data_IF_945186827374
#
_entry.id   IF_945186827374
#
_cell.length_a   1.000
_cell.length_b   1.000
_cell.length_c   1.000
_cell.angle_alpha   90.00
_cell.angle_beta   90.00
_cell.angle_gamma   90.00
#
_symmetry.space_group_name_H-M   'P 1'
#
loop_
_entity.id
_entity.type
_entity.pdbx_description
1 polymer ?
#
# COMPACT_ATOMS: atom_id res chain seq x y z
N UNK A 1 -9.40 -10.89 -2.56
CA UNK A 1 -9.11 -9.78 -1.55
C UNK A 1 -8.74 -8.11 -2.45
N UNK A 2 -9.40 -7.26 -1.64
CA UNK A 2 -8.93 -5.76 -2.19
C UNK A 2 -7.74 -5.48 -1.66
N UNK A 3 -6.80 -4.60 -3.00
CA UNK A 3 -5.48 -3.94 -2.62
C UNK A 3 -5.41 -3.06 -1.41
N UNK A 4 -7.17 -2.71 -1.22
CA UNK A 4 -6.99 -1.48 -0.68
C UNK A 4 -6.55 -1.85 0.66
N UNK A 5 -7.37 -3.37 1.49
CA UNK A 5 -7.23 -3.71 2.79
C UNK A 5 -5.21 -4.35 3.03
N UNK A 6 -5.25 -4.46 1.84
CA UNK A 6 -3.71 -5.18 1.87
C UNK A 6 -2.70 -3.93 2.21
N UNK A 7 -2.93 -3.03 1.83
CA UNK A 7 -2.23 -1.99 1.88
C UNK A 7 -2.56 -1.00 3.47
N UNK A 8 -3.30 -0.96 3.85
CA UNK A 8 -3.75 -0.91 5.26
C UNK A 8 -3.06 -1.76 6.43
N UNK A 9 -3.22 -3.37 5.65
CA UNK A 9 -2.77 -4.24 7.29
C UNK A 9 -1.61 -4.10 6.95
N UNK A 10 -0.44 -3.75 6.02
CA UNK A 10 0.54 -3.29 6.01
C UNK A 10 1.14 -2.38 6.35
N UNK A 11 0.70 -1.57 6.39
CA UNK A 11 0.51 0.49 7.16
C UNK A 11 0.90 -0.80 9.02
N UNK A 12 -0.78 -1.25 9.37
CA UNK A 12 -1.01 -1.10 10.05
C UNK A 12 0.44 -2.41 10.85
N UNK A 13 1.00 -3.04 10.04
CA UNK A 13 1.88 -4.22 10.74
C UNK A 13 3.03 -3.73 11.29
N UNK A 14 3.25 -2.62 9.93
CA UNK A 14 4.86 -1.66 10.47
C UNK A 14 4.62 -0.59 11.07
N UNK A 15 3.60 -0.62 11.72
CA UNK A 15 3.19 0.62 12.90
C UNK A 15 3.20 1.73 12.21
N UNK A 16 2.80 1.83 11.42
CA UNK A 16 3.21 3.26 10.45
C UNK A 16 1.88 4.22 10.40
N UNK A 17 1.98 5.59 10.40
CA UNK A 17 0.29 5.96 10.49
C UNK A 17 0.32 6.39 9.10
N UNK A 18 -1.27 6.49 8.86
CA UNK A 18 -1.31 7.41 7.08
C UNK A 18 -0.59 8.36 6.86
N UNK A 19 -0.33 9.22 7.60
CA UNK A 19 0.80 10.51 7.44
C UNK A 19 1.99 9.91 7.27
N UNK A 20 2.77 8.60 7.55
CA UNK A 20 3.58 8.56 7.04
C UNK A 20 3.91 7.86 6.15
N UNK A 21 3.18 7.17 5.84
CA UNK A 21 3.44 6.80 4.20
C UNK A 21 2.48 7.66 3.17
N UNK A 22 1.86 8.63 3.70
CA UNK A 22 1.32 9.68 2.47
C UNK A 22 2.86 10.28 2.44
N UNK A 23 3.57 10.52 3.26
CA UNK A 23 4.96 11.51 3.02
C UNK A 23 5.89 10.55 2.32
N UNK A 24 5.93 8.60 2.37
CA UNK A 24 6.43 8.45 1.53
C UNK A 24 6.34 8.86 0.45
N UNK A 25 5.17 8.30 -0.33
CA UNK A 25 4.31 8.56 -1.35
C UNK A 25 4.42 9.95 -1.63
N UNK A 26 4.81 10.93 -1.20
CA UNK A 26 5.16 12.60 -1.34
C UNK A 26 3.45 12.78 -2.06
N UNK A 27 2.19 12.07 -1.29
CA UNK A 27 1.06 13.00 -1.52
C UNK A 27 0.51 13.54 -0.19
N UNK A 28 -0.77 14.39 -0.70
CA UNK A 28 -1.41 14.78 0.78
C UNK A 28 -2.06 13.66 1.09
N UNK A 29 -2.29 13.75 2.48
CA UNK A 29 -2.61 13.07 3.45
C UNK A 29 -4.00 12.45 3.34
N UNK A 30 -5.20 13.41 2.70
CA UNK A 30 -6.81 13.12 2.20
C UNK A 30 -6.45 12.34 1.01
N UNK A 31 -5.82 12.66 0.17
CA UNK A 31 -5.35 11.85 -0.99
C UNK A 31 -4.60 10.16 -0.75
N UNK A 32 -4.01 9.60 0.10
CA UNK A 32 -4.08 8.37 0.65
C UNK A 32 -5.20 7.82 1.17
N UNK A 33 -5.25 8.29 2.14
CA UNK A 33 -6.78 7.97 3.47
C UNK A 33 -8.20 7.59 2.05
N UNK A 34 -8.04 8.24 0.88
CA UNK A 34 -9.21 7.88 -0.57
C UNK A 34 -8.34 6.68 -1.23
N UNK A 35 -7.08 6.27 -0.87
CA UNK A 35 -6.35 4.68 -1.45
C UNK A 35 -7.24 4.04 -0.74
N UNK A 36 -6.62 3.65 0.60
CA UNK A 36 -7.37 3.05 1.99
C UNK A 36 -8.31 2.68 1.88
N UNK A 37 -9.67 3.34 1.82
CA UNK A 37 -11.10 3.61 1.59
C UNK A 37 -11.68 2.54 0.68
N UNK A 38 -10.57 2.88 -0.86
CA UNK A 38 -11.49 2.05 -1.76
C UNK A 38 -11.85 3.04 -2.82
N UNK A 39 -12.18 4.85 -2.10
CA UNK A 39 -12.46 5.37 -3.19
C UNK A 39 -11.90 5.98 -4.42
N UNK A 40 -10.39 5.78 -4.61
CA UNK A 40 -9.57 5.91 -5.99
C UNK A 40 -8.88 4.43 -5.76
N UNK A 41 -8.26 4.16 -7.52
CA UNK A 41 -7.56 3.35 -7.67
C UNK A 41 -6.19 3.36 -7.22
N UNK A 42 -5.69 2.57 -6.74
CA UNK A 42 -3.66 3.25 -6.16
C UNK A 42 -3.23 3.35 -7.41
N UNK A 43 -2.62 4.13 -8.02
CA UNK A 43 -2.30 4.20 -9.59
C UNK A 43 -0.60 3.17 -9.09
N UNK A 44 -0.33 2.87 -10.38
CA UNK A 44 0.78 1.44 -10.46
C UNK A 44 1.93 2.44 -9.85
N UNK A 45 2.69 3.56 -10.09
CA UNK A 45 3.56 3.84 -9.71
C UNK A 45 3.93 3.79 -7.79
N UNK A 46 2.46 4.05 -6.98
CA UNK A 46 2.32 4.15 -5.60
C UNK A 46 2.52 2.47 -5.21
N UNK A 47 1.82 1.51 -5.84
CA UNK A 47 1.77 0.08 -5.38
C UNK A 47 3.47 -0.24 -5.87
N UNK A 48 4.02 -0.23 -6.58
CA UNK A 48 5.24 -0.02 -6.93
C UNK A 48 6.27 0.49 -5.80
N UNK A 49 6.13 1.62 -5.29
CA UNK A 49 6.73 2.20 -4.39
C UNK A 49 6.62 1.15 -2.95
N UNK A 50 5.14 1.35 -2.54
CA UNK A 50 4.75 0.30 -1.52
C UNK A 50 5.37 -0.80 -1.16
N UNK A 51 5.66 -1.64 -2.34
CA UNK A 51 5.83 -3.06 -2.34
C UNK A 51 7.42 -3.21 -2.20
N UNK A 52 7.94 -2.10 -2.81
CA UNK A 52 9.60 -1.64 -2.46
C UNK A 52 9.32 -1.26 -0.52
N UNK A 53 8.67 -0.69 -0.04
CA UNK A 53 8.92 0.14 1.39
C UNK A 53 8.86 -0.70 2.01
N UNK A 54 7.84 -1.68 1.81
CA UNK A 54 7.31 -3.18 2.68
C UNK A 54 8.12 -4.43 2.66
N UNK A 55 8.82 -4.37 1.49
CA UNK A 55 9.90 -5.54 1.01
C UNK A 55 8.98 -6.49 0.57
N UNK A 56 7.57 -6.41 -0.05
CA UNK A 56 6.50 -7.17 -0.63
C UNK A 56 6.51 -7.13 -2.09
N UNK A 57 6.27 -8.94 -2.98
CA UNK A 57 5.74 -8.95 -4.01
C UNK A 57 4.61 -7.80 -4.31
N UNK A 58 4.85 -7.27 -5.22
CA UNK A 58 3.27 -6.44 -6.21
C UNK A 58 2.44 -7.76 -6.17
N UNK A 59 2.62 -8.58 -6.95
CA UNK A 59 1.54 -9.21 -6.68
C UNK A 59 0.48 -9.33 -5.39
N UNK A 60 1.66 -9.58 -4.09
CA UNK A 60 1.48 -9.81 -2.85
C UNK A 60 0.08 -8.70 -3.02
N UNK A 61 0.83 -7.55 -2.86
CA UNK A 61 0.12 -6.15 -2.73
C UNK A 61 -0.98 -5.76 -3.27
N UNK A 62 -0.89 -6.29 -4.94
CA UNK A 62 -2.20 -6.27 -5.26
C UNK A 62 -3.10 -7.21 -5.13
N UNK A 63 -2.81 -8.11 -4.17
CA UNK A 63 -3.67 -9.27 -4.09
C UNK A 63 -3.91 -10.51 -5.18
N UNK A 64 -2.62 -10.51 -5.89
CA UNK A 64 -2.45 -11.62 -6.70
C UNK A 64 -2.19 -13.10 -6.61
N UNK A 65 -1.08 -12.52 -5.32
CA UNK A 65 -0.34 -13.83 -4.45
C UNK A 65 -0.87 -13.93 -3.20
N UNK A 66 -1.01 -14.76 -2.34
CA UNK A 66 -0.74 -15.02 -0.84
C UNK A 66 0.34 -14.82 -0.08
N UNK A 67 1.98 -15.21 -1.21
CA UNK A 67 3.25 -15.08 -0.80
C UNK A 67 3.84 -13.84 -0.63
N UNK A 68 4.00 -13.33 0.63
CA UNK A 68 4.20 -12.03 1.21
C UNK A 68 6.04 -11.89 0.50
N UNK A 69 6.94 -12.58 0.18
CA UNK A 69 8.03 -12.73 -0.05
C UNK A 69 8.12 -12.10 -1.79
N UNK A 70 9.06 -11.67 -1.06
CA UNK A 70 10.02 -11.11 -3.34
C UNK A 70 10.62 -12.21 -3.42
N UNK A 71 10.51 -12.55 -4.63
CA UNK A 71 11.74 -13.66 -5.31
C UNK A 71 12.80 -12.93 -5.77
#
# INVERSE_FOLDING_TARGET
>A
MSVYRRVRDLREDHDKTQRDIANILNMQLTVYQRYERGERELPLWAAIKLAEYYHVSLDYLVGLSDKIGRE
#
